data_IF_496538948362
#
_entry.id   IF_496538948362
#
_cell.length_a   1.000
_cell.length_b   1.000
_cell.length_c   1.000
_cell.angle_alpha   90.00
_cell.angle_beta   90.00
_cell.angle_gamma   90.00
#
_symmetry.space_group_name_H-M   'P 1'
#
loop_
_entity.id
_entity.type
_entity.pdbx_description
1 polymer ?
#
# COMPACT_ATOMS: atom_id res chain seq x y z
N UNK A 1 -14.27 30.03 -14.36
CA UNK A 1 -13.18 28.97 -13.92
C UNK A 1 -11.83 30.01 -13.71
N UNK A 2 -11.38 29.81 -12.41
CA UNK A 2 -10.51 30.77 -12.67
C UNK A 2 -8.92 29.70 -12.24
N UNK A 3 -7.66 30.09 -12.79
CA UNK A 3 -6.89 30.02 -12.68
C UNK A 3 -6.07 29.94 -11.44
N UNK A 4 -5.90 28.96 -10.84
CA UNK A 4 -5.01 28.74 -9.53
C UNK A 4 -3.74 27.92 -10.01
N UNK A 5 -2.47 28.38 -9.10
CA UNK A 5 -1.19 27.67 -8.78
C UNK A 5 -0.27 27.64 -7.69
N UNK A 6 -0.76 26.11 -7.59
CA UNK A 6 0.34 26.06 -6.19
C UNK A 6 1.95 25.61 -6.53
N UNK A 7 2.47 25.93 -5.23
CA UNK A 7 3.97 25.87 -4.93
C UNK A 7 4.40 24.96 -3.99
N UNK A 8 5.26 24.16 -4.10
CA UNK A 8 5.82 22.93 -2.88
C UNK A 8 7.08 23.57 -3.21
N UNK A 9 7.81 24.02 -2.15
CA UNK A 9 9.07 24.69 -2.03
C UNK A 9 9.73 23.65 -0.89
N UNK A 10 11.13 23.56 -1.60
CA UNK A 10 12.10 22.76 -1.01
C UNK A 10 13.16 23.42 -0.84
N UNK A 11 14.36 23.02 -0.40
CA UNK A 11 15.85 24.13 -0.32
C UNK A 11 15.72 23.77 -1.90
N UNK A 12 16.50 22.71 -2.42
CA UNK A 12 16.54 22.55 -3.84
C UNK A 12 16.00 22.59 -5.19
N UNK A 13 14.32 22.11 -4.97
CA UNK A 13 13.43 21.71 -5.93
C UNK A 13 12.37 22.46 -5.44
N UNK A 14 11.64 23.25 -6.62
CA UNK A 14 10.30 24.05 -6.65
C UNK A 14 9.51 23.44 -7.38
N UNK A 15 8.53 22.81 -7.07
CA UNK A 15 7.39 22.18 -7.97
C UNK A 15 6.31 23.54 -8.20
N UNK A 16 6.13 23.39 -9.07
CA UNK A 16 5.23 24.63 -9.36
C UNK A 16 3.25 23.98 -10.38
N UNK A 17 2.33 24.03 -9.67
CA UNK A 17 1.19 22.95 -10.24
C UNK A 17 0.61 23.86 -10.43
N UNK A 18 -0.18 24.62 -12.03
CA UNK A 18 -1.06 25.66 -12.34
C UNK A 18 -2.21 24.37 -12.90
N UNK A 19 -3.37 25.24 -12.76
CA UNK A 19 -4.52 24.57 -13.61
C UNK A 19 -5.84 25.40 -12.91
N UNK A 20 -6.72 24.83 -13.49
CA UNK A 20 -8.02 25.44 -13.62
C UNK A 20 -9.30 24.49 -12.51
N UNK A 21 -9.44 25.68 -11.28
CA UNK A 21 -10.37 25.25 -10.28
C UNK A 21 -11.71 26.15 -10.40
N UNK A 22 -13.20 25.25 -10.22
CA UNK A 22 -14.07 25.82 -9.31
C UNK A 22 -13.89 27.27 -8.90
N UNK A 23 -14.56 28.39 -9.44
CA UNK A 23 -14.89 29.39 -8.23
C UNK A 23 -15.21 28.84 -6.71
N UNK A 24 -14.58 29.08 -5.46
CA UNK A 24 -15.35 28.76 -4.35
C UNK A 24 -16.35 30.37 -4.33
N UNK A 25 -17.52 29.95 -4.36
CA UNK A 25 -18.73 30.75 -3.74
C UNK A 25 -18.78 30.60 -2.08
N UNK A 26 -18.01 29.77 -1.49
CA UNK A 26 -18.12 29.59 -0.01
C UNK A 26 -16.97 29.36 0.94
N UNK A 27 -17.13 30.70 1.93
CA UNK A 27 -16.10 31.13 3.20
C UNK A 27 -14.74 30.97 2.80
N UNK A 28 -14.21 32.14 3.08
CA UNK A 28 -12.83 32.15 3.44
C UNK A 28 -11.57 31.23 3.89
N UNK A 29 -11.92 30.22 4.31
CA UNK A 29 -11.20 29.14 5.12
C UNK A 29 -10.94 28.13 3.88
N UNK A 30 -12.14 27.54 2.55
CA UNK A 30 -11.31 26.52 2.04
C UNK A 30 -10.81 26.85 1.03
N UNK A 31 -9.64 26.51 0.60
CA UNK A 31 -8.68 26.41 -0.80
C UNK A 31 -9.43 25.98 -1.28
N UNK A 32 -9.37 26.33 -2.99
CA UNK A 32 -10.08 26.05 -3.84
C UNK A 32 -9.58 24.69 -4.59
N UNK A 33 -10.17 23.97 -4.90
CA UNK A 33 -9.45 22.75 -5.79
C UNK A 33 -9.56 22.96 -6.80
N UNK A 34 -7.93 22.78 -7.52
CA UNK A 34 -7.93 22.71 -8.92
C UNK A 34 -7.95 21.10 -9.72
N UNK A 35 -9.02 21.07 -10.83
CA UNK A 35 -9.51 19.33 -11.16
C UNK A 35 -8.75 19.41 -12.05
N UNK A 36 -8.14 20.68 -13.34
CA UNK A 36 -7.74 20.25 -14.58
C UNK A 36 -6.28 21.03 -14.03
N UNK A 37 -5.05 20.50 -15.19
CA UNK A 37 -3.59 20.71 -14.97
C UNK A 37 -3.65 21.45 -15.97
N UNK A 38 -3.20 22.92 -15.90
CA UNK A 38 -2.81 23.81 -17.26
C UNK A 38 -1.40 23.44 -17.71
N UNK A 39 -0.62 23.77 -16.71
CA UNK A 39 1.02 23.43 -16.48
C UNK A 39 1.51 23.26 -15.14
N UNK A 40 2.54 22.92 -15.64
CA UNK A 40 3.51 22.38 -14.32
C UNK A 40 4.89 22.89 -14.86
N UNK A 41 5.86 23.16 -13.60
CA UNK A 41 7.41 23.66 -13.61
C UNK A 41 8.17 22.81 -12.31
N UNK A 42 8.98 22.36 -12.77
CA UNK A 42 10.26 22.03 -11.81
C UNK A 42 11.15 22.80 -11.95
N UNK A 43 11.60 23.15 -10.39
CA UNK A 43 13.05 23.99 -10.67
C UNK A 43 14.02 23.51 -9.61
N UNK A 44 15.33 22.76 -10.23
CA UNK A 44 15.56 22.65 -9.48
C UNK A 44 16.91 23.23 -9.35
N UNK A 45 17.78 23.75 -8.39
CA UNK A 45 18.56 24.39 -8.23
C UNK A 45 19.85 24.34 -9.04
N UNK A 46 20.34 25.62 -9.53
CA UNK A 46 20.93 25.50 -10.68
C UNK A 46 21.32 24.89 -11.97
N UNK A 47 19.80 24.57 -12.23
CA UNK A 47 19.36 24.30 -13.51
C UNK A 47 18.34 25.10 -14.60
N UNK A 48 17.98 24.51 -15.58
CA UNK A 48 16.74 25.39 -16.72
C UNK A 48 15.72 24.49 -15.68
N UNK A 49 14.72 25.54 -15.58
CA UNK A 49 13.46 24.92 -15.63
C UNK A 49 13.21 23.65 -16.55
N UNK A 50 12.07 23.06 -15.79
CA UNK A 50 11.38 22.02 -16.89
C UNK A 50 10.10 22.48 -16.68
N UNK A 51 9.45 22.54 -17.70
CA UNK A 51 7.93 22.53 -17.88
C UNK A 51 7.16 21.75 -18.88
N UNK A 52 5.78 21.48 -18.70
CA UNK A 52 5.29 20.87 -19.39
C UNK A 52 3.96 20.60 -19.12
N UNK A 53 2.85 20.32 -20.11
CA UNK A 53 1.15 19.55 -19.18
C UNK A 53 1.40 18.49 -18.66
N UNK A 54 0.47 17.97 -18.71
CA UNK A 54 -0.44 16.95 -17.97
C UNK A 54 0.65 15.58 -18.27
N UNK A 55 1.23 15.62 -19.67
CA UNK A 55 1.75 14.14 -19.82
C UNK A 55 3.20 14.38 -19.35
N UNK A 56 4.15 15.52 -19.66
CA UNK A 56 5.01 15.81 -18.49
C UNK A 56 4.76 15.92 -16.98
N UNK A 57 3.59 16.37 -16.19
CA UNK A 57 3.66 16.15 -14.92
C UNK A 57 3.56 14.76 -14.35
N UNK A 58 2.60 13.76 -15.25
CA UNK A 58 2.48 12.58 -14.77
C UNK A 58 3.73 11.62 -15.41
N UNK A 59 4.32 12.02 -16.01
CA UNK A 59 5.98 11.12 -16.36
C UNK A 59 6.83 11.58 -15.13
N UNK A 60 6.61 13.17 -14.89
CA UNK A 60 7.55 13.24 -13.60
C UNK A 60 7.72 12.70 -12.29
N UNK A 61 6.01 12.56 -11.77
CA UNK A 61 5.72 11.85 -10.60
C UNK A 61 5.62 10.52 -10.62
N UNK A 62 5.11 9.73 -11.77
CA UNK A 62 5.41 8.63 -12.14
C UNK A 62 6.90 8.13 -12.01
N UNK A 63 7.87 8.93 -12.85
CA UNK A 63 9.27 8.12 -12.48
C UNK A 63 10.11 8.47 -11.32
N UNK A 64 9.82 10.03 -10.44
CA UNK A 64 10.66 10.23 -9.63
C UNK A 64 10.02 9.29 -8.61
N UNK A 65 9.04 8.99 -8.38
CA UNK A 65 8.53 7.63 -7.26
C UNK A 65 9.11 6.52 -8.19
N UNK A 66 9.09 5.79 -8.78
CA UNK A 66 9.47 4.44 -9.72
C UNK A 66 11.00 4.66 -8.75
N UNK A 67 11.89 5.76 -9.46
CA UNK A 67 12.90 5.65 -9.12
C UNK A 67 13.54 5.40 -7.47
N UNK A 68 12.86 6.70 -6.61
CA UNK A 68 12.94 6.74 -5.58
C UNK A 68 13.48 5.08 -4.42
N UNK A 69 11.54 4.39 -5.47
CA UNK A 69 11.79 3.05 -4.54
C UNK A 69 12.56 1.82 -4.93
N UNK A 70 13.22 2.25 -5.92
CA UNK A 70 14.61 1.52 -6.45
C UNK A 70 15.66 1.80 -5.98
N UNK A 71 16.28 3.05 -5.93
CA UNK A 71 17.15 3.61 -5.19
C UNK A 71 17.27 3.59 -3.71
N UNK A 72 16.09 3.79 -2.69
CA UNK A 72 15.88 3.58 -1.05
C UNK A 72 15.98 1.76 -1.20
N UNK A 73 15.26 1.03 -1.97
CA UNK A 73 15.13 -0.36 -1.25
C UNK A 73 15.88 -0.94 -1.79
N UNK A 74 17.06 -0.87 -2.61
CA UNK A 74 18.54 -1.58 -3.90
C UNK A 74 17.56 -2.57 -4.64
N UNK A 75 16.35 -2.87 -4.39
CA UNK A 75 16.07 -3.56 -5.20
C UNK A 75 15.90 -3.19 -6.49
N UNK A 76 16.26 -4.06 -7.94
CA UNK A 76 16.47 -3.68 -9.39
C UNK A 76 14.62 -4.19 -9.76
N UNK A 77 14.06 -2.52 -9.82
CA UNK A 77 12.68 -2.58 -10.53
C UNK A 77 12.71 -2.41 -12.17
N UNK A 78 12.78 -3.84 -12.69
CA UNK A 78 12.73 -3.54 -14.14
C UNK A 78 11.46 -2.61 -15.07
N UNK A 79 10.75 -2.92 -14.01
CA UNK A 79 9.44 -1.61 -14.85
C UNK A 79 9.66 -0.21 -14.82
N UNK A 80 10.51 0.31 -13.74
CA UNK A 80 10.81 1.36 -13.82
C UNK A 80 11.48 1.99 -14.79
N UNK A 81 12.41 1.32 -15.28
CA UNK A 81 13.37 1.38 -16.48
C UNK A 81 12.78 1.13 -17.93
N UNK A 82 11.76 1.20 -17.82
CA UNK A 82 10.55 0.94 -18.94
C UNK A 82 11.04 2.41 -20.53
N UNK A 83 12.06 2.27 -21.55
CA UNK A 83 12.92 3.53 -21.59
C UNK A 83 11.64 3.79 -22.86
N UNK A 84 10.19 4.29 -22.78
CA UNK A 84 9.67 4.97 -23.71
C UNK A 84 8.88 5.66 -22.98
N UNK A 85 9.53 5.88 -21.66
CA UNK A 85 8.68 7.69 -21.07
C UNK A 85 9.34 8.98 -21.48
N UNK A 86 8.12 9.63 -21.26
CA UNK A 86 8.48 11.34 -21.57
C UNK A 86 9.61 11.83 -20.88
N UNK A 87 9.86 11.28 -19.31
CA UNK A 87 10.51 11.63 -18.26
C UNK A 87 11.53 10.20 -18.17
N UNK A 88 12.85 10.32 -18.13
CA UNK A 88 13.40 9.30 -17.57
C UNK A 88 14.50 9.54 -16.60
N UNK A 89 14.77 9.11 -15.54
CA UNK A 89 15.53 9.13 -14.11
C UNK A 89 16.80 7.41 -14.41
N UNK A 90 18.01 8.29 -14.41
CA UNK A 90 18.91 7.65 -14.21
C UNK A 90 20.11 7.76 -13.05
N UNK A 91 20.49 6.47 -12.45
CA UNK A 91 21.40 6.86 -11.81
C UNK A 91 23.09 7.19 -12.79
N UNK A 92 23.94 8.02 -12.42
CA UNK A 92 25.36 8.03 -13.17
C UNK A 92 26.14 7.77 -12.37
N UNK A 93 26.29 7.67 -11.05
CA UNK A 93 27.31 7.33 -9.88
C UNK A 93 26.59 7.07 -8.90
N UNK A 94 27.21 7.04 -7.29
CA UNK A 94 26.56 6.70 -5.88
C UNK A 94 25.89 8.26 -5.37
N UNK A 95 26.28 9.57 -6.16
CA UNK A 95 25.81 10.49 -5.51
C UNK A 95 25.06 11.63 -6.27
N UNK A 96 25.19 11.31 -8.06
CA UNK A 96 24.90 12.07 -8.79
C UNK A 96 23.81 10.49 -10.16
N UNK A 97 22.41 11.48 -10.39
CA UNK A 97 21.66 11.24 -11.01
C UNK A 97 21.37 11.79 -12.83
N UNK A 98 20.88 11.47 -13.47
CA UNK A 98 20.15 12.10 -14.69
C UNK A 98 19.12 12.22 -14.79
N UNK A 99 18.28 12.96 -14.79
CA UNK A 99 16.49 13.31 -15.47
C UNK A 99 17.08 13.56 -16.13
N UNK A 100 16.22 13.43 -17.14
CA UNK A 100 15.98 13.61 -18.68
C UNK A 100 14.68 13.85 -18.96
N UNK A 101 14.15 14.94 -19.54
CA UNK A 101 12.85 14.91 -20.31
C UNK A 101 12.86 15.29 -21.95
N UNK A 102 12.49 14.52 -22.75
CA UNK A 102 12.11 14.22 -23.91
C UNK A 102 10.71 15.00 -24.44
N UNK A 103 11.29 15.65 -25.70
CA UNK A 103 9.69 16.24 -26.46
C UNK A 103 9.04 15.20 -26.36
N UNK A 104 7.60 15.32 -26.51
CA UNK A 104 6.64 14.75 -26.81
C UNK A 104 5.83 14.79 -28.50
N UNK A 105 6.61 13.27 -28.88
CA UNK A 105 6.64 13.48 -30.58
C UNK A 105 4.72 13.59 -30.71
N UNK A 106 4.08 13.20 -29.94
CA UNK A 106 2.14 13.22 -30.19
C UNK A 106 1.40 14.52 -30.20
N UNK A 107 2.29 15.68 -30.43
CA UNK A 107 1.74 16.86 -30.24
C UNK A 107 2.40 17.60 -31.44
N UNK A 108 1.31 18.37 -32.06
CA UNK A 108 1.78 18.24 -33.60
C UNK A 108 2.04 19.74 -33.70
N UNK A 109 2.28 20.56 -32.40
CA UNK A 109 2.74 21.85 -32.39
C UNK A 109 4.41 21.65 -31.81
N UNK A 110 4.72 20.61 -31.44
CA UNK A 110 6.29 20.27 -30.85
C UNK A 110 6.90 20.26 -31.96
N UNK A 111 8.15 21.39 -31.89
CA UNK A 111 9.30 21.00 -32.99
C UNK A 111 9.67 19.81 -33.00
N UNK A 112 10.06 18.50 -34.10
CA UNK A 112 10.57 17.79 -33.76
C UNK A 112 11.99 17.71 -33.51
N UNK A 113 12.77 18.98 -34.00
CA UNK A 113 14.01 19.21 -34.01
C UNK A 113 14.39 19.55 -31.98
N UNK A 114 13.63 19.56 -31.05
CA UNK A 114 14.25 20.02 -30.02
C UNK A 114 14.63 18.64 -29.27
N UNK A 115 15.81 19.38 -28.93
CA UNK A 115 17.03 18.19 -28.37
C UNK A 115 16.54 17.76 -26.60
N UNK A 116 16.78 16.83 -26.37
CA UNK A 116 15.79 16.01 -24.93
C UNK A 116 16.87 17.28 -23.57
N UNK A 117 16.29 17.42 -22.93
CA UNK A 117 16.62 18.29 -21.68
C UNK A 117 16.92 17.19 -21.02
N UNK A 118 18.33 17.26 -20.93
CA UNK A 118 19.13 16.51 -19.37
C UNK A 118 19.81 17.07 -18.47
N UNK A 119 19.28 17.31 -17.28
CA UNK A 119 19.73 17.55 -15.37
C UNK A 119 20.23 16.82 -14.84
N UNK A 120 21.45 17.36 -14.51
CA UNK A 120 22.33 16.35 -13.40
C UNK A 120 22.04 16.86 -12.10
N UNK A 121 21.76 15.75 -11.31
CA UNK A 121 20.79 16.18 -9.99
C UNK A 121 21.86 15.45 -8.97
N UNK A 122 22.40 15.65 -7.80
CA UNK A 122 22.73 15.44 -6.69
C UNK A 122 22.14 14.35 -5.96
N UNK A 123 22.14 13.51 -5.31
CA UNK A 123 21.33 12.94 -4.27
C UNK A 123 20.51 13.74 -3.62
N UNK A 124 21.18 15.02 -3.05
CA UNK A 124 20.33 15.93 -1.79
C UNK A 124 19.02 16.26 -3.15
N UNK A 125 19.29 17.36 -4.32
CA UNK A 125 18.26 17.39 -5.01
C UNK A 125 17.29 16.49 -5.26
N UNK A 126 17.67 14.80 -5.46
CA UNK A 126 17.00 14.32 -6.06
C UNK A 126 16.13 14.37 -4.80
N UNK A 127 16.00 13.92 -3.55
CA UNK A 127 15.22 13.50 -2.10
C UNK A 127 14.17 14.88 -1.89
N UNK A 128 14.98 16.32 -2.35
CA UNK A 128 14.14 17.68 -2.21
C UNK A 128 13.11 16.63 -3.74
N UNK A 129 12.93 16.79 -4.46
CA UNK A 129 12.44 16.40 -5.50
C UNK A 129 11.03 15.29 -5.40
N UNK A 130 11.57 14.17 -4.54
CA UNK A 130 10.85 13.21 -4.05
C UNK A 130 9.98 13.63 -3.08
N UNK A 131 10.20 14.54 -1.86
CA UNK A 131 9.54 15.00 -1.01
C UNK A 131 8.73 16.14 -1.45
N UNK A 132 9.41 16.79 -2.93
CA UNK A 132 8.39 17.51 -3.88
C UNK A 132 7.05 17.20 -4.35
N UNK A 133 7.32 15.58 -4.83
CA UNK A 133 5.97 14.96 -5.09
C UNK A 133 5.31 14.47 -4.25
N UNK A 134 5.81 14.00 -3.27
CA UNK A 134 5.07 13.47 -2.03
C UNK A 134 3.92 14.47 -1.15
N UNK A 135 4.44 16.18 -1.13
CA UNK A 135 3.63 17.05 -0.99
C UNK A 135 3.05 17.59 -1.38
N UNK A 136 3.31 17.02 -3.08
CA UNK A 136 2.02 17.37 -3.97
C UNK A 136 0.72 16.38 -3.90
N UNK A 137 1.11 14.93 -3.79
CA UNK A 137 0.18 14.26 -3.33
C UNK A 137 -0.68 14.23 -2.00
N UNK A 138 -0.02 14.79 -1.22
CA UNK A 138 -0.50 14.83 0.60
C UNK A 138 -1.35 16.34 0.04
N UNK A 139 -1.06 16.82 -1.26
CA UNK A 139 -2.22 18.10 -1.10
C UNK A 139 -3.80 17.35 -1.73
N UNK A 140 -4.63 16.82 -1.05
CA UNK A 140 -5.73 16.30 -1.54
C UNK A 140 -7.13 17.78 -2.22
N UNK A 141 -6.30 18.73 -2.55
CA UNK A 141 -6.79 19.83 -3.20
C UNK A 141 -6.66 20.17 -4.73
N UNK A 142 -5.30 19.28 -4.86
CA UNK A 142 -4.81 19.81 -6.23
C UNK A 142 -4.82 18.13 -7.31
N UNK A 143 -5.19 18.60 -8.18
CA UNK A 143 -5.68 17.34 -9.05
C UNK A 143 -6.24 15.64 -8.48
N UNK A 144 -7.21 15.76 -7.84
CA UNK A 144 -7.43 14.74 -7.18
C UNK A 144 -7.56 13.75 -8.18
N UNK A 145 -8.02 13.78 -8.94
CA UNK A 145 -8.17 12.47 -10.48
C UNK A 145 -6.30 12.14 -10.81
N UNK A 146 -5.52 12.68 -9.99
CA UNK A 146 -4.14 12.02 -10.08
C UNK A 146 -3.48 11.28 -9.33
N UNK A 147 -3.66 10.01 -9.31
CA UNK A 147 -3.17 9.24 -8.60
C UNK A 147 -2.01 8.29 -8.83
N UNK A 148 -0.84 8.14 -8.05
CA UNK A 148 0.14 7.37 -8.11
C UNK A 148 0.15 5.95 -8.03
N UNK A 149 0.13 5.22 -8.68
CA UNK A 149 0.05 3.37 -8.37
C UNK A 149 1.04 3.02 -8.18
N UNK A 150 1.69 3.11 -6.87
CA UNK A 150 3.12 2.27 -6.46
C UNK A 150 2.49 1.15 -5.80
N UNK A 151 3.36 0.11 -7.23
CA UNK A 151 3.62 -1.56 -6.72
C UNK A 151 4.52 -1.95 -5.95
N UNK A 152 4.68 -2.24 -4.91
CA UNK A 152 5.34 -2.95 -4.15
C UNK A 152 6.17 -3.84 -4.74
N UNK A 153 7.40 -3.67 -4.91
CA UNK A 153 8.36 -4.22 -5.70
C UNK A 153 8.69 -5.44 -4.87
N UNK A 154 8.53 -7.22 -6.01
CA UNK A 154 8.41 -7.94 -5.47
C UNK A 154 9.40 -8.98 -5.02
N UNK A 155 9.31 -9.48 -3.74
CA UNK A 155 10.33 -10.49 -3.12
C UNK A 155 11.19 -11.22 -4.16
N UNK A 156 10.77 -11.69 -5.68
CA UNK A 156 11.16 -12.43 -6.14
C UNK A 156 12.78 -11.55 -7.03
N UNK A 157 12.63 -10.24 -6.73
CA UNK A 157 13.65 -9.70 -7.36
C UNK A 157 14.87 -9.28 -6.36
N UNK A 158 14.53 -9.28 -4.85
CA UNK A 158 14.79 -8.74 -3.58
C UNK A 158 16.03 -10.51 -3.18
N UNK A 159 16.40 -10.74 -4.14
CA UNK A 159 17.24 -11.91 -3.75
C UNK A 159 18.08 -12.44 -4.86
N UNK A 160 19.25 -12.32 -5.51
CA UNK A 160 20.39 -13.22 -5.51
C UNK A 160 21.32 -12.33 -5.78
N UNK A 161 22.35 -11.89 -4.35
CA UNK A 161 23.52 -11.78 -4.09
C UNK A 161 24.35 -13.12 -3.94
N UNK A 162 25.29 -13.16 -5.01
CA UNK A 162 26.10 -14.40 -5.17
C UNK A 162 27.28 -14.03 -4.06
N UNK A 163 26.90 -14.86 -3.14
CA UNK A 163 27.68 -15.12 -1.94
C UNK A 163 27.82 -16.65 -1.01
N UNK A 164 26.54 -17.32 -1.55
CA UNK A 164 26.39 -18.68 -1.16
C UNK A 164 27.02 -19.73 -1.62
N UNK A 165 28.66 -19.70 -1.69
CA UNK A 165 29.86 -20.62 -2.29
C UNK A 165 30.79 -21.03 -1.33
N UNK A 166 30.30 -20.76 0.13
CA UNK A 166 31.28 -20.98 1.32
C UNK A 166 30.83 -21.19 2.39
N UNK A 167 29.34 -21.82 2.46
CA UNK A 167 29.02 -22.16 3.82
C UNK A 167 27.94 -23.68 3.94
N UNK A 168 28.94 -24.97 3.47
CA UNK A 168 28.56 -26.21 3.55
C UNK A 168 28.95 -27.14 4.64
N UNK A 169 29.61 -26.48 5.54
CA UNK A 169 30.29 -27.45 6.19
C UNK A 169 29.84 -27.76 8.17
N UNK A 170 28.46 -27.27 7.84
CA UNK A 170 27.90 -27.53 9.24
C UNK A 170 26.79 -28.81 9.47
N UNK A 171 26.64 -29.11 7.85
CA UNK A 171 25.99 -30.53 7.99
C UNK A 171 26.25 -31.60 8.14
N UNK A 172 27.37 -32.10 8.12
CA UNK A 172 28.44 -33.42 8.38
C UNK A 172 28.22 -33.48 10.11
N UNK A 173 27.37 -32.88 10.87
CA UNK A 173 27.87 -33.34 12.00
C UNK A 173 26.70 -34.17 12.73
N UNK A 174 24.82 -33.61 12.39
CA UNK A 174 24.32 -34.46 12.78
C UNK A 174 23.17 -35.71 12.10
N UNK A 175 24.15 -35.74 11.10
CA UNK A 175 23.94 -37.62 10.36
C UNK A 175 24.57 -38.32 11.38
N UNK A 176 25.12 -38.03 12.08
CA UNK A 176 25.68 -39.58 12.98
C UNK A 176 24.51 -39.41 14.47
N UNK A 177 24.00 -38.37 14.72
CA UNK A 177 23.35 -38.90 16.02
C UNK A 177 21.80 -39.41 15.87
N UNK A 178 20.99 -39.18 14.32
CA UNK A 178 20.37 -40.43 14.10
C UNK A 178 20.18 -41.22 14.32
N UNK A 179 21.50 -42.35 14.01
CA UNK A 179 21.50 -43.74 13.72
C UNK A 179 21.59 -44.35 15.06
N UNK A 180 21.87 -43.95 16.07
CA UNK A 180 22.18 -44.42 17.49
C UNK A 180 20.50 -44.54 18.22
N UNK A 181 19.77 -43.61 17.85
CA UNK A 181 18.57 -43.53 18.21
C UNK A 181 17.42 -44.74 17.90
N UNK A 182 17.53 -45.09 16.68
CA UNK A 182 16.86 -45.94 15.76
C UNK A 182 17.03 -47.44 16.81
N UNK A 183 17.59 -47.48 16.75
CA UNK A 183 18.80 -49.07 17.63
C UNK A 183 18.09 -48.53 19.00
N UNK A 184 18.01 -47.82 19.60
CA UNK A 184 17.89 -47.77 21.32
C UNK A 184 16.28 -48.07 21.56
N UNK A 185 15.29 -47.61 20.09
CA UNK A 185 13.85 -47.91 20.13
C UNK A 185 13.50 -48.85 19.91
N UNK A 186 14.23 -49.89 19.09
CA UNK A 186 13.57 -50.72 18.84
C UNK A 186 13.66 -52.01 19.78
N UNK A 187 14.20 -52.16 20.75
CA UNK A 187 14.25 -52.75 22.25
C UNK A 187 13.04 -52.19 23.24
N UNK A 188 12.44 -51.23 22.59
CA UNK A 188 11.40 -50.54 23.92
C UNK A 188 10.02 -51.29 23.67
N UNK A 189 9.82 -52.03 24.49
CA UNK A 189 7.98 -52.80 24.15
C UNK A 189 7.35 -51.93 24.06
N UNK A 190 6.05 -52.15 23.02
CA UNK A 190 5.50 -50.76 22.64
C UNK A 190 4.46 -51.10 23.59
N UNK A 191 3.62 -49.84 23.90
CA UNK A 191 2.60 -50.00 24.89
C UNK A 191 1.11 -50.34 24.42
N UNK A 192 0.60 -51.28 25.02
CA UNK A 192 -0.89 -51.32 24.37
C UNK A 192 -1.79 -50.12 24.79
N UNK A 193 -1.86 -49.40 23.05
CA UNK A 193 -3.03 -48.56 22.96
C UNK A 193 -4.36 -49.00 23.38
N UNK A 194 -4.85 -48.70 24.72
CA UNK A 194 -6.19 -48.69 24.08
C UNK A 194 -7.41 -47.85 23.44
N UNK A 195 -7.80 -48.38 22.34
CA UNK A 195 -8.20 -47.79 21.18
C UNK A 195 -9.82 -47.11 21.88
N UNK A 196 -10.26 -45.97 21.78
CA UNK A 196 -11.62 -45.87 21.67
C UNK A 196 -12.06 -46.01 20.90
N UNK A 197 -13.50 -46.33 20.74
CA UNK A 197 -14.43 -46.66 19.65
C UNK A 197 -14.80 -45.34 18.20
N UNK A 198 -14.71 -45.65 17.53
CA UNK A 198 -14.33 -44.88 16.30
C UNK A 198 -15.92 -44.66 15.54
N UNK A 199 -16.28 -43.57 15.46
CA UNK A 199 -17.01 -43.63 14.10
C UNK A 199 -16.34 -42.97 12.66
N UNK A 200 -16.85 -43.94 12.03
CA UNK A 200 -16.53 -43.67 10.59
C UNK A 200 -16.89 -43.03 9.58
N UNK A 201 -16.15 -42.59 8.39
CA UNK A 201 -15.91 -41.94 8.01
C UNK A 201 -15.93 -40.57 7.09
N UNK A 202 -14.76 -39.80 6.80
CA UNK A 202 -14.86 -39.54 5.36
C UNK A 202 -13.82 -38.07 5.23
N UNK A 203 -13.18 -38.99 3.81
CA UNK A 203 -11.84 -38.38 2.98
C UNK A 203 -11.95 -36.49 2.53
N UNK A 204 -11.19 -35.75 2.42
CA UNK A 204 -10.80 -34.89 1.89
C UNK A 204 -9.19 -34.62 1.56
N UNK A 205 -8.80 -34.65 0.44
CA UNK A 205 -7.85 -34.14 0.22
C UNK A 205 -7.99 -32.14 0.11
N UNK A 206 -6.29 -31.93 0.45
CA UNK A 206 -6.01 -30.75 -0.74
C UNK A 206 -5.88 -29.90 0.69
N UNK A 207 -4.56 -29.51 0.88
CA UNK A 207 -4.28 -28.37 1.48
C UNK A 207 -3.95 -27.23 1.04
N UNK A 208 -5.19 -26.35 0.38
CA UNK A 208 -4.72 -24.70 -0.21
C UNK A 208 -4.69 -23.73 0.94
N UNK A 209 -3.31 -23.61 1.20
CA UNK A 209 -3.06 -22.26 1.65
C UNK A 209 -3.78 -20.77 1.73
N UNK A 210 -5.15 -21.18 2.19
CA UNK A 210 -5.67 -19.60 2.69
C UNK A 210 -5.92 -19.85 3.62
N UNK A 211 -6.17 -18.37 4.51
CA UNK A 211 -6.63 -17.89 5.68
C UNK A 211 -7.54 -18.41 5.99
N UNK A 212 -8.04 -19.54 7.02
CA UNK A 212 -9.31 -20.04 7.51
C UNK A 212 -10.47 -19.34 7.32
N UNK A 213 -11.37 -19.33 6.72
CA UNK A 213 -12.60 -18.44 6.59
C UNK A 213 -13.44 -19.15 7.72
N UNK A 214 -14.31 -18.20 8.68
CA UNK A 214 -15.07 -18.38 9.31
C UNK A 214 -16.25 -19.00 8.70
N UNK A 215 -16.63 -20.57 8.49
CA UNK A 215 -17.80 -20.98 7.47
C UNK A 215 -18.78 -21.51 8.57
N UNK A 216 -18.22 -22.16 9.31
CA UNK A 216 -19.49 -21.92 10.86
C UNK A 216 -20.59 -21.22 11.07
N UNK A 217 -21.72 -21.13 10.71
CA UNK A 217 -22.99 -20.28 11.33
C UNK A 217 -22.85 -19.94 12.72
N UNK A 218 -23.00 -20.76 13.28
CA UNK A 218 -22.71 -20.62 14.89
C UNK A 218 -21.82 -19.88 15.23
N UNK A 219 -20.95 -20.13 14.38
CA UNK A 219 -19.17 -19.20 15.07
C UNK A 219 -19.38 -17.96 14.11
N UNK A 220 -20.06 -17.53 13.02
CA UNK A 220 -19.84 -16.37 12.24
C UNK A 220 -21.34 -15.40 12.97
N UNK A 221 -22.39 -16.29 13.98
CA UNK A 221 -23.18 -15.63 14.42
C UNK A 221 -22.73 -15.03 15.71
N UNK A 222 -21.93 -15.71 16.60
CA UNK A 222 -21.07 -15.59 17.65
C UNK A 222 -20.29 -14.12 17.66
N UNK A 223 -18.99 -14.35 16.31
CA UNK A 223 -18.71 -13.28 16.17
C UNK A 223 -18.81 -12.13 15.93
N UNK A 224 -20.37 -12.06 14.76
CA UNK A 224 -21.11 -10.99 15.04
C UNK A 224 -21.32 -10.25 16.21
N UNK A 225 -22.15 -11.00 17.46
CA UNK A 225 -22.50 -10.75 18.56
C UNK A 225 -21.55 -9.80 19.13
N UNK A 226 -20.00 -10.49 19.37
CA UNK A 226 -19.05 -10.25 19.92
C UNK A 226 -18.17 -8.49 19.22
N UNK A 227 -18.17 -8.67 17.81
CA UNK A 227 -18.18 -7.37 17.21
C UNK A 227 -19.07 -6.53 17.57
N UNK A 228 -20.44 -6.96 17.66
CA UNK A 228 -21.23 -5.31 18.17
C UNK A 228 -21.23 -5.41 19.45
N UNK A 229 -21.05 -5.56 20.39
CA UNK A 229 -21.05 -5.41 21.48
C UNK A 229 -19.51 -4.81 21.86
N UNK A 230 -18.38 -4.98 21.32
CA UNK A 230 -17.28 -4.26 21.32
C UNK A 230 -17.65 -2.85 20.59
N UNK A 231 -17.83 -2.83 19.11
CA UNK A 231 -17.96 -1.49 18.82
C UNK A 231 -18.94 -0.43 19.33
N UNK A 232 -19.95 -1.22 20.21
CA UNK A 232 -21.11 -0.69 20.89
C UNK A 232 -20.90 0.15 21.71
N UNK A 233 -19.57 -0.52 22.75
CA UNK A 233 -19.34 0.16 24.06
C UNK A 233 -18.42 1.57 23.57
N UNK A 234 -18.38 1.61 22.69
CA UNK A 234 -17.33 2.82 22.19
C UNK A 234 -18.02 3.42 21.63
N UNK A 235 -19.00 3.24 20.49
CA UNK A 235 -19.90 3.99 20.36
C UNK A 235 -21.08 4.67 21.13
N UNK A 236 -21.36 6.01 20.76
CA UNK A 236 -21.74 7.12 22.05
C UNK A 236 -22.23 8.31 21.00
N UNK A 237 -22.13 8.51 19.86
CA UNK A 237 -22.10 9.41 18.76
C UNK A 237 -23.17 9.71 17.70
N UNK A 238 -23.63 10.71 16.71
CA UNK A 238 -24.69 10.94 15.79
C UNK A 238 -23.70 11.19 14.97
N UNK A 239 -24.10 10.59 13.76
CA UNK A 239 -23.05 10.75 12.57
C UNK A 239 -24.28 11.88 11.17
N UNK A 240 -23.95 12.23 10.70
CA UNK A 240 -24.79 13.46 9.69
C UNK A 240 -25.42 12.36 8.22
N UNK A 241 -24.53 10.98 8.44
CA UNK A 241 -25.35 10.20 7.43
C UNK A 241 -24.26 9.12 7.45
N UNK A 242 -25.56 8.05 7.23
CA UNK A 242 -24.33 6.40 7.41
C UNK A 242 -23.66 6.04 6.79
N UNK A 243 -22.74 5.92 8.04
CA UNK A 243 -21.29 5.63 7.76
C UNK A 243 -21.25 3.73 6.88
N UNK A 244 -20.50 3.39 5.85
CA UNK A 244 -20.59 1.96 5.92
C UNK A 244 -19.18 1.37 5.97
N UNK A 245 -19.02 0.52 6.63
CA UNK A 245 -17.58 -0.65 6.14
C UNK A 245 -18.08 -1.77 6.37
N UNK A 246 -16.66 -2.57 5.63
CA UNK A 246 -16.69 -4.04 5.94
C UNK A 246 -15.60 -3.93 6.66
N UNK A 247 -15.48 -4.67 7.68
CA UNK A 247 -15.02 -4.98 9.06
C UNK A 247 -14.59 -6.75 8.88
N UNK A 248 -13.48 -6.85 8.68
CA UNK A 248 -12.50 -8.38 8.81
C UNK A 248 -12.59 -8.71 10.71
N UNK A 249 -13.07 -9.67 11.19
CA UNK A 249 -12.93 -9.94 12.42
C UNK A 249 -12.55 -11.44 12.76
N UNK A 250 -12.12 -11.82 13.75
CA UNK A 250 -11.76 -13.48 14.34
C UNK A 250 -12.75 -13.36 15.00
N UNK A 251 -13.45 -14.98 15.32
CA UNK A 251 -14.31 -15.66 16.07
C UNK A 251 -14.71 -14.86 17.42
N UNK A 252 -13.40 -14.15 17.85
CA UNK A 252 -13.77 -13.40 19.50
C UNK A 252 -14.32 -11.96 19.14
N UNK A 253 -14.21 -11.20 17.94
CA UNK A 253 -15.10 -10.19 17.51
C UNK A 253 -13.59 -9.55 17.44
N UNK A 254 -12.50 -9.65 17.41
CA UNK A 254 -11.40 -8.62 17.19
C UNK A 254 -11.24 -8.81 15.99
N UNK A 255 -10.97 -6.88 15.81
CA UNK A 255 -10.91 -6.24 14.31
C UNK A 255 -9.37 -6.57 14.14
N UNK A 256 -9.22 -7.25 13.00
CA UNK A 256 -7.96 -6.86 12.30
C UNK A 256 -7.87 -6.72 10.70
N UNK A 257 -8.74 -5.83 10.48
CA UNK A 257 -9.21 -4.82 9.02
C UNK A 257 -10.19 -4.54 9.00
N UNK A 258 -10.58 -3.10 8.23
CA UNK A 258 -11.38 -2.86 7.81
C UNK A 258 -11.25 -1.95 6.59
N UNK A 259 -12.43 -1.75 6.04
CA UNK A 259 -12.33 -1.09 4.61
C UNK A 259 -13.70 0.00 4.55
N UNK A 260 -13.44 1.00 4.48
CA UNK A 260 -15.02 2.59 3.94
C UNK A 260 -15.91 1.76 2.80
N UNK A 261 -16.70 1.93 2.40
CA UNK A 261 -17.85 1.79 1.17
C UNK A 261 -17.70 2.66 0.30
N UNK A 262 -18.10 3.43 0.85
CA UNK A 262 -18.00 5.22 -0.02
C UNK A 262 -17.23 6.09 0.28
N UNK A 263 -16.63 7.18 -0.31
CA UNK A 263 -16.08 8.25 0.41
C UNK A 263 -16.62 9.29 1.09
N UNK A 264 -18.12 9.14 1.90
CA UNK A 264 -18.65 9.65 3.19
C UNK A 264 -18.24 9.06 4.38
N UNK A 265 -17.93 7.26 4.33
CA UNK A 265 -17.39 6.85 5.34
C UNK A 265 -15.74 6.98 5.20
N UNK A 266 -15.44 7.22 4.44
CA UNK A 266 -13.92 7.34 4.03
C UNK A 266 -13.63 8.48 4.71
N UNK A 267 -14.14 9.78 4.48
CA UNK A 267 -13.86 10.96 5.14
C UNK A 267 -14.05 11.25 6.42
N UNK A 268 -15.32 10.34 7.36
CA UNK A 268 -16.19 10.27 8.48
C UNK A 268 -15.14 9.06 9.02
N UNK A 269 -14.21 8.78 8.98
CA UNK A 269 -13.04 7.23 9.12
C UNK A 269 -12.99 7.51 11.00
N UNK A 270 -12.46 8.89 11.14
CA UNK A 270 -12.05 9.60 12.49
C UNK A 270 -13.05 9.61 13.46
N UNK A 271 -14.11 9.65 12.83
CA UNK A 271 -15.90 9.78 13.91
C UNK A 271 -16.01 8.39 13.95
N UNK A 272 -15.70 7.37 13.85
CA UNK A 272 -15.75 6.34 14.19
C UNK A 272 -14.75 5.77 15.04
N UNK A 273 -15.10 4.71 15.87
CA UNK A 273 -14.46 3.64 17.13
C UNK A 273 -13.44 2.80 16.30
N UNK A 274 -13.63 2.84 15.13
CA UNK A 274 -12.91 1.60 13.97
C UNK A 274 -11.25 1.50 14.40
N UNK A 275 -10.80 2.87 13.98
CA UNK A 275 -9.20 2.61 13.84
C UNK A 275 -8.26 2.20 15.02
N UNK A 276 -9.57 2.77 16.72
CA UNK A 276 -8.78 2.43 18.09
C UNK A 276 -9.26 0.98 18.47
N UNK A 277 -9.88 -0.02 17.16
CA UNK A 277 -10.25 -0.98 17.58
C UNK A 277 -9.37 -2.12 16.87
N UNK A 278 -8.51 -1.36 15.77
CA UNK A 278 -7.89 -2.43 14.98
C UNK A 278 -6.51 -3.18 15.82
N UNK A 279 -6.48 -4.49 15.74
CA UNK A 279 -5.05 -5.41 15.63
C UNK A 279 -4.70 -5.57 14.62
N UNK A 280 -2.99 -5.33 14.73
CA UNK A 280 -2.63 -6.15 13.89
C UNK A 280 -1.89 -7.43 14.39
N UNK A 281 -2.08 -8.58 13.81
CA UNK A 281 -1.51 -10.09 14.26
C UNK A 281 0.23 -10.10 13.90
N UNK A 282 0.42 -10.33 15.05
CA UNK A 282 1.98 -10.64 14.83
C UNK A 282 2.31 -11.69 13.86
N UNK A 283 3.02 -11.69 13.22
CA UNK A 283 3.63 -12.62 12.35
C UNK A 283 4.84 -13.40 12.61
N UNK A 284 4.80 -13.68 13.61
CA UNK A 284 5.62 -14.87 14.15
C UNK A 284 5.60 -16.07 13.13
N UNK A 285 7.14 -17.29 12.99
CA UNK A 285 6.65 -18.32 12.05
C UNK A 285 5.97 -19.09 12.55
N UNK A 286 5.47 -19.00 13.59
CA UNK A 286 4.68 -20.32 14.95
C UNK A 286 3.51 -19.46 15.04
N UNK A 287 2.96 -18.16 14.65
CA UNK A 287 1.75 -17.71 15.03
C UNK A 287 0.94 -19.12 14.12
N UNK A 288 -0.48 -18.98 14.86
CA UNK A 288 -1.44 -19.87 14.61
C UNK A 288 -2.35 -18.38 13.78
N UNK A 289 -2.34 -18.93 12.69
CA UNK A 289 -3.55 -17.88 11.70
C UNK A 289 -4.58 -17.84 12.16
N UNK A 290 -5.62 -17.20 13.47
CA UNK A 290 -6.87 -16.93 13.35
C UNK A 290 -8.00 -16.86 12.35
N UNK A 291 -9.30 -17.79 12.45
CA UNK A 291 -10.04 -17.74 11.42
C UNK A 291 -10.64 -16.42 11.00
N UNK A 292 -10.70 -15.86 10.20
CA UNK A 292 -11.46 -14.53 10.24
C UNK A 292 -13.23 -14.77 9.33
N UNK A 293 -14.34 -14.20 9.63
CA UNK A 293 -15.16 -13.73 8.85
C UNK A 293 -15.40 -12.08 9.11
N UNK A 294 -16.26 -11.63 7.80
CA UNK A 294 -16.48 -9.93 7.52
C UNK A 294 -17.53 -9.62 7.98
N UNK A 295 -18.02 -8.60 8.33
CA UNK A 295 -19.34 -7.76 8.55
C UNK A 295 -19.37 -6.75 7.62
N UNK A 296 -20.29 -6.03 7.67
CA UNK A 296 -21.01 -4.98 7.10
C UNK A 296 -21.54 -4.16 8.46
N UNK A 297 -20.72 -3.23 8.64
CA UNK A 297 -20.99 -2.27 10.10
C UNK A 297 -21.67 -0.92 9.52
N UNK A 298 -22.70 -0.74 9.89
CA UNK A 298 -23.50 0.55 9.65
C UNK A 298 -23.31 1.59 11.32
N UNK A 299 -22.50 2.56 10.93
CA UNK A 299 -23.25 3.75 11.47
C UNK A 299 -24.05 4.56 11.82
N UNK A 300 -24.88 4.38 11.80
CA UNK A 300 -26.88 5.12 11.65
C UNK A 300 -26.37 6.32 11.80
N UNK A 301 -27.63 7.35 11.56
CA UNK A 301 -27.52 8.89 11.53
C UNK A 301 -27.65 9.48 13.13
N UNK A 302 -28.61 8.00 13.43
CA UNK A 302 -28.89 8.08 14.42
C UNK A 302 -28.69 7.66 15.87
N UNK A 303 -27.78 7.60 15.41
CA UNK A 303 -26.26 6.61 16.61
C UNK A 303 -27.03 5.21 16.78
N UNK A 304 -27.76 4.77 15.67
CA UNK A 304 -27.78 2.84 15.21
C UNK A 304 -26.51 2.43 15.10
N UNK A 305 -25.85 1.45 15.79
CA UNK A 305 -25.17 0.58 15.15
C UNK A 305 -25.73 -0.67 14.64
N UNK A 306 -25.09 -0.79 13.46
CA UNK A 306 -26.19 -2.21 12.81
C UNK A 306 -24.45 -3.14 12.32
N UNK A 307 -24.59 -4.64 12.03
CA UNK A 307 -23.47 -5.26 12.24
C UNK A 307 -24.42 -6.42 11.60
N UNK A 308 -24.04 -6.85 10.44
CA UNK A 308 -24.42 -7.58 9.48
C UNK A 308 -23.30 -8.64 8.85
N UNK A 309 -23.45 -9.70 9.13
CA UNK A 309 -22.49 -10.92 7.68
C UNK A 309 -22.70 -10.18 6.86
N UNK A 310 -20.91 -9.86 6.17
CA UNK A 310 -20.94 -9.37 4.84
C UNK A 310 -21.42 -10.42 3.45
N UNK A 311 -21.58 -11.76 3.35
CA UNK A 311 -21.98 -13.08 3.01
C UNK A 311 -23.28 -13.15 3.77
N UNK A 312 -24.42 -12.70 2.98
CA UNK A 312 -25.90 -12.86 3.16
C UNK A 312 -26.47 -13.56 2.07
#
# INVERSE_FOLDING_TARGET
MTTIRRKYSLPNCTLFVEGLGAPSEQSPSVRPVISMLVNAECHIAGAKPLTGGRDFFEGLVNTVSGYAQEFLSKVPHPEAHSNSGLVQLQQIDRSHHRLVVHSNESNPSSDPTQAPVAIELTTVQLFDLVEAVDQFFADSQTIPTMSLQLAPVSKRYAGHTPQLTKQAVPAAIGVSSLALAAIAFFFVPIPEVRRPEEPQPQSSSSSNHLVSAIADTEQIASAQQKLYNRINHLWNRSVQQDLVYRVSATANGTIVGYRSIDAVANDAIEQTPLPDLLIYPVTTADAVQEAIAQFRVVFGRNGILQVTPWQG
#
